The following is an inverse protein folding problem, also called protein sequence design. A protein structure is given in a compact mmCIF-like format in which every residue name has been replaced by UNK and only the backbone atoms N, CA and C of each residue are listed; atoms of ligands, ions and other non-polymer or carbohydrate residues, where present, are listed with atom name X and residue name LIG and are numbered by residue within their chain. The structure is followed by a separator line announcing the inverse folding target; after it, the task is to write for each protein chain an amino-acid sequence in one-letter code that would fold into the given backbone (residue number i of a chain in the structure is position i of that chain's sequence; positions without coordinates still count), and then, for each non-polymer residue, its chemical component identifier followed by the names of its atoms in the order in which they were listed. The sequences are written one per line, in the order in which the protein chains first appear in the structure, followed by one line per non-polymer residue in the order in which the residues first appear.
data_IF_129566966816
#
_entry.id   IF_129566966816
#
_cell.length_a   1.000
_cell.length_b   1.000
_cell.length_c   1.000
_cell.angle_alpha   90.00
_cell.angle_beta   90.00
_cell.angle_gamma   90.00
#
_symmetry.space_group_name_H-M   'P 1'
#
loop_
_entity.id
_entity.type
_entity.pdbx_description
1 polymer ?
#
# COMPACT_ATOMS: atom_id res chain seq x y z
N UNK A 1 4.63 24.99 -29.29
CA UNK A 1 5.99 25.50 -28.20
C UNK A 1 6.89 25.02 -28.83
N UNK A 2 7.19 26.24 -29.22
CA UNK A 2 8.64 25.29 -29.65
C UNK A 2 9.69 25.07 -28.55
N UNK A 3 10.33 24.65 -28.46
CA UNK A 3 11.38 23.91 -27.42
C UNK A 3 12.77 23.11 -27.41
N UNK A 4 12.60 23.24 -29.39
CA UNK A 4 13.99 22.54 -29.89
C UNK A 4 13.88 23.40 -31.18
N UNK A 5 15.07 23.48 -32.19
CA UNK A 5 14.99 23.71 -33.57
C UNK A 5 14.85 22.59 -34.06
N UNK A 6 15.25 20.96 -33.36
CA UNK A 6 15.37 20.12 -33.99
C UNK A 6 14.45 19.31 -34.94
N UNK A 7 14.45 19.48 -36.60
CA UNK A 7 13.71 18.87 -37.46
C UNK A 7 13.78 17.31 -37.81
N UNK A 8 12.70 16.43 -37.67
CA UNK A 8 12.96 15.19 -38.11
C UNK A 8 12.95 14.98 -39.99
N UNK A 9 13.15 14.12 -40.75
CA UNK A 9 12.88 13.72 -41.73
C UNK A 9 11.40 13.92 -41.81
N UNK A 10 11.35 13.78 -43.46
CA UNK A 10 9.27 13.96 -43.48
C UNK A 10 9.03 12.22 -44.40
N UNK A 11 9.79 11.16 -43.36
CA UNK A 11 9.66 9.73 -44.12
C UNK A 11 8.89 9.08 -42.53
N UNK A 12 8.79 8.16 -42.76
CA UNK A 12 8.39 7.05 -41.36
C UNK A 12 9.90 6.34 -41.14
N UNK A 13 10.31 6.61 -39.73
CA UNK A 13 11.06 6.56 -39.07
C UNK A 13 10.86 5.40 -38.45
N UNK A 14 11.97 4.44 -37.39
CA UNK A 14 11.73 3.20 -36.50
C UNK A 14 12.52 3.66 -35.53
N UNK A 15 12.13 3.67 -34.38
CA UNK A 15 12.82 3.40 -32.88
C UNK A 15 13.32 2.46 -32.13
N UNK A 16 14.68 2.52 -32.26
CA UNK A 16 15.65 1.43 -31.69
C UNK A 16 14.52 0.47 -30.66
N UNK A 17 14.94 -0.66 -30.38
CA UNK A 17 14.00 -1.76 -29.26
C UNK A 17 14.52 -1.42 -27.66
N UNK A 18 13.79 -1.07 -27.29
CA UNK A 18 14.60 -0.87 -25.39
C UNK A 18 14.60 0.07 -25.10
N UNK A 19 14.12 1.12 -26.12
CA UNK A 19 14.23 2.71 -25.71
C UNK A 19 12.76 2.79 -24.05
N UNK A 20 11.82 1.71 -24.04
CA UNK A 20 11.14 1.94 -23.08
C UNK A 20 11.33 1.08 -22.12
N UNK A 21 11.39 1.04 -20.78
CA UNK A 21 11.63 -0.26 -20.10
C UNK A 21 10.54 0.58 -18.93
N UNK A 22 9.91 -1.74 -18.52
CA UNK A 22 9.62 -1.11 -17.38
C UNK A 22 10.40 -0.34 -16.13
N UNK A 23 9.60 -0.19 -14.81
CA UNK A 23 10.64 0.29 -13.98
C UNK A 23 11.28 -0.89 -13.67
N UNK A 24 12.51 -0.29 -13.12
CA UNK A 24 13.25 -1.07 -12.00
C UNK A 24 12.77 -1.77 -11.24
N UNK A 25 13.11 -2.92 -10.67
CA UNK A 25 13.52 -3.84 -9.57
C UNK A 25 11.86 -3.87 -9.15
N UNK A 26 10.28 -3.92 -10.09
CA UNK A 26 9.39 -4.04 -10.11
C UNK A 26 9.08 -5.64 -10.26
N UNK A 27 9.38 -6.47 -10.96
CA UNK A 27 9.74 -7.74 -10.67
C UNK A 27 10.11 -8.16 -8.76
N UNK A 28 10.80 -7.78 -8.90
CA UNK A 28 11.53 -7.87 -7.04
C UNK A 28 10.35 -7.52 -6.46
N UNK A 29 10.25 -6.55 -6.68
CA UNK A 29 9.24 -5.87 -5.62
C UNK A 29 8.10 -6.77 -5.91
N UNK A 30 7.32 -7.30 -6.64
CA UNK A 30 6.44 -8.01 -6.78
C UNK A 30 6.56 -9.62 -6.34
N UNK A 31 7.79 -10.34 -6.10
CA UNK A 31 7.92 -11.24 -5.90
C UNK A 31 8.48 -11.12 -4.17
N UNK A 32 8.72 -10.06 -3.83
CA UNK A 32 8.64 -9.80 -2.12
C UNK A 32 7.60 -9.09 -1.45
N UNK A 33 6.52 -8.96 -2.11
CA UNK A 33 4.99 -8.63 -1.82
C UNK A 33 4.29 -9.97 -2.17
N UNK A 34 4.48 -10.35 -2.62
CA UNK A 34 3.90 -12.08 -2.78
C UNK A 34 4.16 -12.86 -2.08
N UNK A 35 5.50 -12.46 -1.67
CA UNK A 35 6.31 -13.53 -0.31
C UNK A 35 6.06 -13.12 1.43
N UNK A 36 5.54 -11.93 1.19
CA UNK A 36 5.51 -11.37 2.30
C UNK A 36 3.85 -11.57 2.55
N UNK A 37 3.13 -11.41 1.40
CA UNK A 37 1.61 -11.89 1.39
C UNK A 37 1.08 -13.26 1.93
N UNK A 38 2.25 -14.37 1.28
CA UNK A 38 2.23 -15.88 1.45
C UNK A 38 2.55 -15.97 2.97
N UNK A 39 3.67 -15.28 3.54
CA UNK A 39 4.25 -15.68 4.50
C UNK A 39 3.07 -15.24 5.67
N UNK A 40 2.61 -13.80 5.66
CA UNK A 40 1.62 -13.77 6.04
C UNK A 40 0.32 -14.18 6.49
N UNK A 41 -0.13 -14.84 5.19
CA UNK A 41 -1.07 -16.05 5.30
C UNK A 41 -0.90 -17.08 6.16
N UNK A 42 0.08 -17.78 5.77
CA UNK A 42 0.79 -18.77 6.18
C UNK A 42 0.87 -18.57 8.26
N UNK A 43 1.58 -17.47 8.50
CA UNK A 43 1.88 -16.92 9.79
C UNK A 43 0.78 -17.04 10.80
N UNK A 44 -0.81 -16.46 10.17
CA UNK A 44 -2.13 -16.10 10.91
C UNK A 44 -3.02 -16.92 10.30
N UNK A 45 -3.07 -17.33 9.14
CA UNK A 45 -4.07 -17.96 8.65
C UNK A 45 -4.69 -19.60 9.55
N UNK A 46 -3.90 -20.41 9.84
CA UNK A 46 -3.97 -21.09 10.88
C UNK A 46 -4.58 -21.26 12.14
N UNK A 47 -4.46 -20.64 13.24
CA UNK A 47 -5.31 -20.42 13.99
C UNK A 47 -5.99 -19.43 14.09
N UNK A 48 -6.38 -18.50 13.16
CA UNK A 48 -7.54 -17.49 12.40
C UNK A 48 -8.75 -18.47 12.01
N UNK A 49 -7.98 -19.52 11.20
CA UNK A 49 -8.94 -20.40 10.68
C UNK A 49 -9.48 -21.39 12.07
N UNK A 50 -8.66 -21.74 13.06
CA UNK A 50 -9.26 -22.65 14.05
C UNK A 50 -9.96 -22.26 14.76
N UNK A 51 -10.17 -20.42 15.21
CA UNK A 51 -10.93 -19.09 16.26
C UNK A 51 -12.01 -19.04 15.34
N UNK A 52 -11.98 -18.90 14.23
CA UNK A 52 -12.98 -18.54 13.26
C UNK A 52 -13.94 -20.44 13.36
N UNK A 53 -13.82 -21.20 12.70
CA UNK A 53 -14.19 -22.44 13.49
C UNK A 53 -15.00 -22.90 14.91
N UNK A 54 -13.96 -22.44 15.97
CA UNK A 54 -14.53 -22.77 17.26
C UNK A 54 -15.92 -21.32 17.58
N UNK A 55 -15.85 -20.06 17.09
CA UNK A 55 -16.84 -19.07 16.74
C UNK A 55 -18.27 -19.29 16.45
N UNK A 56 -18.21 -20.24 15.87
CA UNK A 56 -19.93 -20.71 14.84
C UNK A 56 -20.56 -21.30 15.75
N UNK A 57 -20.18 -22.17 17.09
CA UNK A 57 -20.59 -23.02 17.97
C UNK A 57 -19.75 -22.65 19.70
N UNK A 58 -19.87 -21.63 20.08
CA UNK A 58 -18.60 -21.69 21.14
C UNK A 58 -19.05 -21.84 22.11
N UNK A 59 -18.60 -22.73 22.84
CA UNK A 59 -19.37 -23.39 24.14
C UNK A 59 -18.03 -23.20 25.74
N UNK A 60 -18.02 -22.21 26.38
CA UNK A 60 -17.60 -21.79 27.71
C UNK A 60 -17.13 -22.79 28.38
N UNK A 61 -16.19 -23.32 29.00
CA UNK A 61 -16.34 -24.44 30.11
C UNK A 61 -15.87 -23.08 31.21
N UNK A 62 -16.66 -23.94 32.41
CA UNK A 62 -16.51 -23.01 34.09
C UNK A 62 -15.47 -23.86 34.31
N UNK A 63 -14.98 -25.18 34.51
CA UNK A 63 -14.12 -25.88 34.98
C UNK A 63 -13.00 -26.08 33.94
N UNK A 64 -12.02 -25.68 33.87
CA UNK A 64 -11.00 -25.97 33.10
C UNK A 64 -9.69 -25.26 33.66
N UNK A 65 -8.57 -26.15 33.48
CA UNK A 65 -6.99 -25.72 34.38
C UNK A 65 -6.37 -25.01 33.43
N UNK A 66 -6.00 -23.94 33.55
CA UNK A 66 -4.89 -22.89 32.72
C UNK A 66 -3.64 -22.83 33.46
N UNK A 67 -2.50 -23.84 32.95
CA UNK A 67 -1.28 -23.65 33.27
C UNK A 67 -0.16 -23.16 32.34
N UNK A 68 0.92 -22.17 33.46
CA UNK A 68 1.86 -21.14 32.27
C UNK A 68 1.61 -20.42 31.62
N UNK A 69 0.26 -19.82 31.70
CA UNK A 69 -0.36 -18.56 31.07
C UNK A 69 1.10 -17.07 31.18
N UNK A 70 1.49 -16.85 29.82
CA UNK A 70 1.75 -15.89 29.88
C UNK A 70 1.59 -15.14 28.72
N UNK A 71 1.60 -13.16 28.75
CA UNK A 71 1.34 -12.88 27.90
C UNK A 71 2.63 -11.79 27.51
N UNK A 72 3.24 -11.16 26.34
CA UNK A 72 4.75 -10.19 25.98
C UNK A 72 3.83 -9.38 25.49
N UNK A 73 3.98 -8.19 25.25
CA UNK A 73 3.44 -6.69 24.22
C UNK A 73 4.79 -6.44 23.99
N UNK A 74 4.77 -6.91 22.71
CA UNK A 74 6.36 -6.51 21.84
C UNK A 74 6.19 -4.84 21.09
N UNK A 75 6.85 -3.39 21.01
CA UNK A 75 6.75 -2.42 20.23
C UNK A 75 5.54 -1.87 20.35
N UNK A 76 4.75 -2.23 22.10
CA UNK A 76 3.68 -1.39 22.29
C UNK A 76 2.58 -1.65 21.74
N UNK A 77 2.02 -2.45 21.03
CA UNK A 77 0.23 -2.84 20.29
C UNK A 77 0.94 -4.66 19.71
N UNK A 78 2.07 -5.06 19.63
CA UNK A 78 1.64 -6.86 19.36
C UNK A 78 1.63 -7.63 20.83
N UNK A 79 0.63 -7.94 20.88
CA UNK A 79 0.70 -8.86 22.14
C UNK A 79 0.37 -10.81 21.81
N UNK A 80 1.47 -11.40 21.92
CA UNK A 80 2.02 -12.70 22.06
C UNK A 80 1.23 -13.44 23.35
N UNK A 81 0.07 -14.43 23.59
CA UNK A 81 -0.21 -14.90 24.88
C UNK A 81 0.20 -16.72 24.72
N UNK A 82 0.89 -17.36 25.81
CA UNK A 82 0.76 -18.60 25.44
C UNK A 82 0.09 -19.38 26.53
N UNK A 83 -0.46 -20.42 26.70
CA UNK A 83 -1.02 -21.01 27.95
C UNK A 83 -1.37 -22.50 27.45
N UNK A 84 -1.47 -23.76 28.50
CA UNK A 84 -1.71 -24.89 28.34
C UNK A 84 -3.14 -25.10 28.93
N UNK A 85 -3.49 -25.52 28.33
CA UNK A 85 -4.94 -25.66 28.90
C UNK A 85 -5.21 -27.56 28.91
N UNK A 86 -6.19 -27.96 30.26
CA UNK A 86 -6.58 -29.24 30.45
C UNK A 86 -7.79 -29.52 31.28
N UNK A 87 -8.75 -29.62 30.19
CA UNK A 87 -10.17 -29.65 30.37
C UNK A 87 -10.99 -31.10 30.23
N UNK A 88 -12.16 -31.11 30.81
CA UNK A 88 -12.98 -32.47 30.50
C UNK A 88 -14.62 -32.28 29.99
N UNK A 89 -14.99 -32.66 28.88
CA UNK A 89 -16.16 -32.68 28.48
C UNK A 89 -16.96 -33.81 27.90
N UNK A 90 -18.24 -33.84 28.17
CA UNK A 90 -19.02 -35.32 27.76
C UNK A 90 -18.02 -36.79 28.26
N UNK A 91 -17.25 -36.62 29.37
CA UNK A 91 -16.50 -37.97 30.04
C UNK A 91 -15.10 -37.65 29.11
N UNK A 92 -15.29 -37.40 28.20
CA UNK A 92 -13.84 -37.06 28.05
C UNK A 92 -12.47 -35.73 28.29
N UNK A 93 -11.20 -36.45 28.46
CA UNK A 93 -10.26 -36.05 28.60
C UNK A 93 -9.63 -34.63 27.49
N UNK A 94 -8.88 -33.54 27.37
CA UNK A 94 -8.38 -32.84 26.65
C UNK A 94 -7.22 -32.10 26.99
N UNK A 95 -6.00 -31.88 26.34
CA UNK A 95 -5.01 -31.30 26.92
C UNK A 95 -4.85 -30.82 25.85
N UNK A 96 -4.49 -28.96 25.37
CA UNK A 96 -4.02 -28.27 24.43
C UNK A 96 -3.24 -27.40 24.76
N UNK A 97 -2.12 -26.50 23.98
CA UNK A 97 -1.24 -25.88 24.46
C UNK A 97 -1.95 -24.48 22.99
N UNK A 98 -2.17 -23.46 23.26
CA UNK A 98 -2.41 -22.35 23.16
C UNK A 98 -2.05 -21.13 22.85
N UNK A 99 -1.64 -21.00 21.55
CA UNK A 99 -0.81 -19.54 21.40
C UNK A 99 -1.60 -18.87 20.53
N UNK A 100 -1.51 -17.57 20.89
CA UNK A 100 -2.52 -16.36 20.42
C UNK A 100 -1.61 -15.29 20.08
N UNK A 101 -1.38 -14.67 19.02
CA UNK A 101 -1.45 -13.77 19.37
C UNK A 101 -2.41 -12.05 18.19
N UNK A 102 -2.04 -11.49 18.44
CA UNK A 102 -3.01 -9.73 18.44
C UNK A 102 -2.68 -8.73 18.63
N UNK A 103 -2.96 -7.48 18.15
CA UNK A 103 -2.93 -6.09 17.95
C UNK A 103 -3.93 -5.84 19.72
N UNK A 104 -2.88 -5.12 20.17
CA UNK A 104 -3.93 -4.72 21.65
C UNK A 104 -2.97 -3.59 21.97
N UNK A 105 -3.40 -2.20 22.68
CA UNK A 105 -2.50 -0.98 23.65
C UNK A 105 -3.07 -1.80 25.06
N UNK A 106 -3.53 -2.48 25.44
CA UNK A 106 -3.64 -3.09 26.72
C UNK A 106 -2.46 -2.95 27.57
N UNK A 107 -2.94 -2.85 28.95
CA UNK A 107 -0.94 -3.25 30.09
C UNK A 107 -1.86 -3.51 31.20
N UNK A 108 -1.56 -4.80 31.44
CA UNK A 108 -2.10 -5.28 32.89
C UNK A 108 -2.84 -7.10 32.34
N UNK A 109 -3.18 -7.47 33.24
CA UNK A 109 -3.43 -8.78 33.27
C UNK A 109 -5.00 -9.78 32.50
N UNK A 110 -4.48 -10.39 31.64
CA UNK A 110 -6.25 -10.66 30.80
C UNK A 110 -7.10 -11.82 31.67
N UNK A 111 -8.26 -11.73 31.92
CA UNK A 111 -9.17 -12.62 32.84
C UNK A 111 -9.32 -13.53 30.99
N UNK A 112 -9.85 -14.38 31.55
CA UNK A 112 -9.73 -15.78 30.29
C UNK A 112 -10.08 -16.89 30.37
N UNK A 113 -11.31 -17.05 30.00
CA UNK A 113 -12.05 -18.58 29.89
C UNK A 113 -11.32 -19.56 28.93
N UNK A 114 -11.60 -20.91 29.13
CA UNK A 114 -11.17 -21.88 28.03
C UNK A 114 -12.25 -21.84 27.07
N UNK A 115 -12.55 -22.03 25.78
CA UNK A 115 -13.94 -22.03 24.94
C UNK A 115 -13.29 -22.98 23.80
N UNK A 116 -14.34 -23.78 24.17
CA UNK A 116 -14.00 -25.04 22.85
C UNK A 116 -14.95 -24.71 21.96
N UNK A 117 -15.41 -25.70 20.65
CA UNK A 117 -16.11 -26.06 19.69
C UNK A 117 -16.94 -26.89 19.89
N UNK A 118 -18.27 -26.74 19.68
CA UNK A 118 -19.18 -27.76 20.25
C UNK A 118 -19.44 -29.07 19.67
N UNK A 119 -18.61 -28.47 18.18
CA UNK A 119 -18.78 -28.84 16.87
C UNK A 119 -17.90 -30.44 17.23
N UNK A 120 -16.42 -29.93 17.56
CA UNK A 120 -15.57 -30.47 17.53
C UNK A 120 -14.72 -29.94 18.92
N UNK A 121 -15.12 -30.75 20.20
CA UNK A 121 -13.96 -30.24 21.13
C UNK A 121 -12.65 -30.66 21.13
N UNK A 122 -11.93 -30.90 20.29
CA UNK A 122 -10.36 -31.81 20.14
C UNK A 122 -10.20 -29.53 19.78
N UNK A 123 -10.99 -28.65 19.26
CA UNK A 123 -10.47 -27.40 19.10
C UNK A 123 -10.96 -26.60 20.37
N UNK A 124 -9.33 -26.40 20.88
CA UNK A 124 -10.04 -25.00 22.09
C UNK A 124 -8.83 -24.10 21.91
N UNK A 125 -9.65 -23.04 22.70
CA UNK A 125 -9.03 -21.49 22.15
C UNK A 125 -9.77 -20.65 23.81
N UNK A 126 -8.80 -19.60 24.04
CA UNK A 126 -8.93 -18.86 24.84
C UNK A 126 -10.07 -17.28 24.94
N UNK A 127 -10.74 -17.23 25.83
CA UNK A 127 -12.12 -16.39 25.32
C UNK A 127 -11.80 -14.80 24.71
N UNK A 128 -10.19 -14.81 25.17
CA UNK A 128 -9.40 -13.35 23.97
C UNK A 128 -9.15 -14.25 22.80
N UNK A 129 -9.04 -15.15 22.49
CA UNK A 129 -8.71 -14.93 21.33
C UNK A 129 -10.02 -14.94 20.44
N UNK A 130 -11.34 -15.29 20.40
CA UNK A 130 -12.90 -14.78 20.28
C UNK A 130 -12.98 -13.38 20.36
N UNK A 131 -12.61 -12.84 21.50
CA UNK A 131 -12.94 -11.35 21.45
C UNK A 131 -11.73 -10.92 20.22
N UNK A 132 -10.62 -11.13 20.27
CA UNK A 132 -9.57 -10.38 19.01
C UNK A 132 -9.66 -10.69 17.64
N UNK A 133 -10.48 -12.07 17.41
CA UNK A 133 -11.02 -12.68 16.26
C UNK A 133 -10.96 -11.32 15.06
N UNK A 134 -11.96 -10.92 15.02
CA UNK A 134 -12.05 -9.90 14.61
C UNK A 134 -11.54 -8.75 13.86
N UNK A 135 -10.48 -8.16 15.54
CA UNK A 135 -9.15 -7.37 14.82
C UNK A 135 -8.15 -7.60 14.09
N UNK A 136 -8.00 -9.39 14.54
CA UNK A 136 -6.90 -9.82 13.47
C UNK A 136 -7.45 -10.22 12.23
N UNK A 137 -8.72 -10.48 11.93
CA UNK A 137 -9.50 -10.53 10.48
C UNK A 137 -9.08 -9.24 10.00
N UNK A 138 -9.37 -8.02 10.83
CA UNK A 138 -9.34 -6.82 9.97
C UNK A 138 -7.75 -6.51 9.59
N UNK A 139 -7.19 -6.82 10.74
CA UNK A 139 -5.74 -5.94 10.37
C UNK A 139 -4.81 -7.48 9.23
N UNK A 140 -5.43 -8.41 9.09
CA UNK A 140 -4.46 -9.30 8.16
C UNK A 140 -5.52 -9.13 6.55
N UNK A 141 -7.18 -8.81 6.28
CA UNK A 141 -7.23 -8.18 5.24
C UNK A 141 -6.61 -7.17 4.35
N UNK A 142 -6.42 -5.88 5.86
CA UNK A 142 -5.76 -4.54 5.07
C UNK A 142 -4.43 -4.84 4.74
N UNK A 143 -3.58 -5.62 5.40
CA UNK A 143 -2.62 -6.12 5.28
C UNK A 143 -2.29 -6.74 3.54
N UNK A 144 -2.99 -7.74 4.03
CA UNK A 144 -3.14 -8.29 2.18
C UNK A 144 -3.68 -8.00 1.44
N UNK A 145 -4.99 -6.95 1.26
CA UNK A 145 -5.75 -5.81 0.52
C UNK A 145 -3.97 -4.79 -0.14
N UNK A 146 -3.28 -4.34 0.86
CA UNK A 146 -2.39 -3.27 0.69
C UNK A 146 -0.97 -4.01 -0.16
N UNK A 147 -1.15 -5.58 0.02
CA UNK A 147 0.30 -5.71 -0.45
C UNK A 147 -0.34 -6.46 -2.25
N UNK A 148 -1.74 -6.96 -2.47
CA UNK A 148 -2.49 -7.21 -3.55
C UNK A 148 -2.50 -6.28 -4.51
N UNK A 149 -2.57 -5.10 -3.97
CA UNK A 149 -2.72 -3.52 -4.41
C UNK A 149 -1.49 -3.29 -4.90
N UNK A 150 -0.33 -3.55 -4.39
CA UNK A 150 0.90 -2.99 -4.77
C UNK A 150 1.23 -4.08 -5.57
N UNK A 151 1.23 -5.37 -5.51
CA UNK A 151 1.05 -6.27 -7.13
C UNK A 151 0.31 -5.84 -8.23
N UNK A 152 -1.03 -5.72 -8.35
CA UNK A 152 -1.42 -5.23 -9.13
C UNK A 152 -1.29 -3.90 -9.65
N UNK A 153 -0.99 -2.92 -8.67
CA UNK A 153 -0.01 -1.92 -9.84
C UNK A 153 0.65 -1.96 -10.46
N UNK A 154 1.88 -3.08 -9.70
CA UNK A 154 2.79 -3.30 -10.65
C UNK A 154 2.67 -4.10 -11.83
N UNK A 155 1.74 -4.74 -11.92
CA UNK A 155 1.64 -5.82 -13.19
C UNK A 155 0.74 -4.58 -14.56
N UNK A 156 0.23 -3.57 -13.64
CA UNK A 156 -0.62 -2.77 -14.81
C UNK A 156 1.13 -1.84 -14.90
N UNK A 157 1.70 -1.23 -14.63
CA UNK A 157 3.04 -0.63 -14.67
C UNK A 157 3.51 -1.71 -15.67
N UNK A 158 3.31 -2.41 -15.53
CA UNK A 158 3.91 -3.42 -16.45
C UNK A 158 3.38 -3.73 -17.89
N UNK A 159 2.03 -4.03 -17.92
CA UNK A 159 1.26 -4.28 -18.78
C UNK A 159 1.34 -2.85 -19.41
N UNK A 160 1.34 -1.85 -19.16
CA UNK A 160 1.19 -0.19 -19.74
C UNK A 160 3.06 -0.37 -20.23
N UNK A 161 4.02 -0.68 -19.99
CA UNK A 161 5.35 -0.46 -20.82
C UNK A 161 4.99 -1.24 -21.79
N UNK A 162 4.81 -3.03 -21.77
CA UNK A 162 4.62 -3.62 -22.70
C UNK A 162 3.67 -3.01 -24.03
N UNK A 163 3.01 -2.58 -23.88
CA UNK A 163 1.64 -1.69 -24.68
C UNK A 163 2.42 -0.60 -25.33
N UNK A 164 3.19 0.15 -24.82
CA UNK A 164 4.05 1.21 -25.60
C UNK A 164 5.28 0.66 -26.37
N UNK A 165 5.51 -0.53 -25.61
CA UNK A 165 7.05 -1.37 -26.49
C UNK A 165 6.28 -1.25 -27.66
N UNK A 166 4.96 -2.47 -27.79
CA UNK A 166 4.18 -2.80 -28.66
C UNK A 166 4.10 -1.78 -30.25
N UNK A 167 3.39 -0.81 -29.72
CA UNK A 167 3.13 0.76 -30.36
C UNK A 167 4.36 1.17 -30.99
N UNK A 168 5.69 0.85 -30.05
CA UNK A 168 6.53 1.84 -30.73
C UNK A 168 7.53 0.99 -32.16
N UNK A 169 6.59 -0.67 -32.18
CA UNK A 169 7.19 -1.14 -33.11
C UNK A 169 7.61 -0.83 -34.92
N UNK A 170 6.36 -0.46 -35.08
CA UNK A 170 5.95 0.26 -36.59
C UNK A 170 7.05 1.02 -36.80
N UNK A 171 7.11 1.56 -37.84
CA UNK A 171 7.93 2.87 -39.07
C UNK A 171 6.54 3.51 -38.97
N UNK A 172 6.71 4.84 -38.52
CA UNK A 172 5.61 6.04 -38.40
C UNK A 172 6.45 7.62 -38.68
N UNK A 173 5.78 8.27 -39.29
CA UNK A 173 6.01 9.73 -38.79
C UNK A 173 5.77 10.16 -37.36
N UNK A 174 7.21 10.58 -36.56
CA UNK A 174 7.55 10.92 -35.18
C UNK A 174 7.32 12.43 -35.21
N UNK A 175 6.40 12.39 -34.12
CA UNK A 175 6.22 14.26 -33.44
C UNK A 175 6.64 14.13 -32.39
N UNK A 176 7.93 15.44 -32.74
CA UNK A 176 8.74 15.88 -31.46
C UNK A 176 7.67 16.30 -30.29
N UNK A 177 8.20 15.87 -29.33
CA UNK A 177 7.62 16.15 -27.92
C UNK A 177 8.19 16.67 -26.78
N UNK A 178 8.37 17.54 -25.85
CA UNK A 178 8.81 17.90 -24.53
C UNK A 178 8.62 16.87 -23.49
N UNK A 179 9.72 16.12 -22.87
CA UNK A 179 9.38 15.39 -21.79
C UNK A 179 9.83 16.22 -20.37
N UNK A 180 9.68 15.99 -19.92
CA UNK A 180 10.41 16.11 -18.07
C UNK A 180 11.19 15.19 -17.30
N UNK A 181 11.89 15.29 -17.10
CA UNK A 181 13.25 14.14 -16.48
C UNK A 181 12.87 14.17 -15.19
N UNK A 182 11.80 13.64 -14.18
CA UNK A 182 11.38 13.21 -12.87
C UNK A 182 12.60 12.65 -12.14
N UNK A 183 13.28 11.61 -12.47
CA UNK A 183 14.01 11.00 -11.91
C UNK A 183 15.29 10.79 -12.82
N UNK A 184 16.74 10.59 -12.38
CA UNK A 184 17.85 10.51 -13.27
C UNK A 184 18.57 9.92 -12.32
N UNK A 185 19.20 8.25 -12.01
CA UNK A 185 19.64 7.67 -11.81
C UNK A 185 20.76 6.85 -11.87
N UNK A 186 22.28 6.95 -11.55
CA UNK A 186 23.08 6.32 -12.19
C UNK A 186 23.78 5.33 -11.52
N UNK A 187 24.32 3.98 -12.18
CA UNK A 187 24.54 3.04 -11.52
C UNK A 187 25.67 2.29 -12.19
N UNK A 188 26.97 2.47 -11.89
CA UNK A 188 28.13 2.50 -12.93
C UNK A 188 27.89 2.96 -13.99
N UNK A 189 27.99 2.40 -15.21
CA UNK A 189 27.75 2.75 -16.78
C UNK A 189 26.12 2.73 -17.50
N UNK A 190 25.49 2.59 -16.09
CA UNK A 190 23.76 2.78 -16.40
C UNK A 190 23.54 4.00 -16.10
N UNK A 191 22.66 4.82 -16.89
CA UNK A 191 21.96 5.63 -16.34
C UNK A 191 20.31 5.44 -16.63
N UNK A 192 19.42 5.70 -15.46
CA UNK A 192 18.08 5.13 -15.83
C UNK A 192 17.48 6.51 -15.12
N UNK A 193 16.34 6.77 -16.21
CA UNK A 193 15.62 7.49 -16.14
C UNK A 193 13.92 7.68 -16.64
N UNK A 194 13.56 8.17 -15.65
CA UNK A 194 12.32 8.35 -15.32
C UNK A 194 11.64 9.96 -16.22
N UNK A 195 10.59 9.72 -16.90
CA UNK A 195 9.95 11.12 -17.78
C UNK A 195 8.92 10.88 -18.02
N UNK A 196 8.24 12.21 -18.20
CA UNK A 196 7.06 11.84 -18.67
C UNK A 196 6.71 13.43 -19.82
N UNK A 197 6.20 12.94 -20.41
CA UNK A 197 5.70 14.52 -21.49
C UNK A 197 4.90 15.59 -21.16
N UNK A 198 5.37 16.76 -20.85
CA UNK A 198 4.77 17.76 -20.58
C UNK A 198 3.71 18.15 -21.59
N UNK A 199 2.05 17.77 -21.13
CA UNK A 199 1.13 18.16 -22.28
C UNK A 199 0.78 19.41 -22.13
N UNK A 200 0.92 20.10 -20.87
CA UNK A 200 0.54 21.68 -20.52
C UNK A 200 1.28 22.10 -19.46
N UNK A 201 1.82 23.60 -19.34
CA UNK A 201 2.44 24.13 -17.83
C UNK A 201 2.22 23.54 -16.44
N UNK A 202 2.76 22.91 -15.95
CA UNK A 202 2.65 22.08 -14.89
C UNK A 202 1.66 20.96 -14.85
N UNK A 203 1.23 20.02 -15.63
CA UNK A 203 0.59 19.17 -16.14
C UNK A 203 1.34 18.36 -17.35
N UNK A 204 1.81 17.01 -16.22
CA UNK A 204 2.68 15.78 -16.91
C UNK A 204 1.44 14.89 -17.25
N UNK A 205 1.85 14.56 -18.64
CA UNK A 205 1.24 12.78 -18.70
C UNK A 205 2.28 11.83 -17.97
N UNK A 206 1.55 10.75 -18.54
CA UNK A 206 1.97 9.56 -17.47
C UNK A 206 3.36 9.01 -18.14
N UNK A 207 3.92 8.78 -16.62
CA UNK A 207 5.68 8.14 -16.54
C UNK A 207 5.89 7.23 -17.60
N UNK A 208 7.18 7.36 -18.05
CA UNK A 208 7.97 6.27 -18.59
C UNK A 208 9.19 6.43 -18.03
N UNK A 209 9.66 4.95 -18.14
CA UNK A 209 11.24 4.99 -17.83
C UNK A 209 11.98 4.67 -19.09
N UNK A 210 13.39 4.73 -19.18
CA UNK A 210 14.32 4.03 -20.00
C UNK A 210 15.20 4.58 -19.03
N UNK A 211 16.92 3.52 -19.68
CA UNK A 211 18.09 3.22 -19.67
C UNK A 211 19.04 3.76 -20.63
N UNK A 212 19.78 4.49 -20.21
CA UNK A 212 21.17 4.66 -21.17
C UNK A 212 22.08 4.08 -21.12
N UNK A 213 23.37 3.34 -21.58
CA UNK A 213 24.45 2.72 -21.30
C UNK A 213 25.66 3.74 -21.91
N UNK A 214 26.48 4.48 -20.96
CA UNK A 214 27.49 4.58 -21.23
C UNK A 214 28.63 3.97 -22.57
N UNK A 215 28.69 4.99 -23.65
CA UNK A 215 28.44 6.48 -23.39
C UNK A 215 27.07 7.59 -23.79
N UNK A 216 26.12 7.03 -24.06
CA UNK A 216 24.55 7.15 -24.78
C UNK A 216 24.01 7.72 -23.18
N UNK A 217 23.62 9.28 -23.26
CA UNK A 217 22.99 9.81 -22.62
C UNK A 217 22.21 10.73 -23.19
N UNK A 218 20.95 11.31 -21.71
CA UNK A 218 19.51 11.63 -23.09
C UNK A 218 19.80 13.00 -23.56
N UNK A 219 19.19 13.22 -24.67
CA UNK A 219 19.05 14.27 -25.17
C UNK A 219 18.05 16.11 -24.25
N UNK A 220 19.15 16.37 -24.17
CA UNK A 220 18.27 18.08 -23.59
C UNK A 220 18.09 19.02 -24.24
N UNK A 221 17.33 19.74 -23.46
CA UNK A 221 17.37 21.49 -23.91
C UNK A 221 16.54 21.93 -23.22
N UNK A 222 16.14 23.33 -23.19
CA UNK A 222 15.50 24.57 -21.89
C UNK A 222 14.09 24.59 -23.31
N UNK A 223 13.00 24.38 -22.47
CA UNK A 223 11.81 25.24 -23.11
C UNK A 223 11.69 26.90 -22.70
N UNK A 224 10.41 27.28 -23.17
CA UNK A 224 10.34 28.71 -23.32
C UNK A 224 10.55 29.32 -22.07
N UNK A 225 10.21 28.55 -21.16
CA UNK A 225 10.69 29.04 -19.54
C UNK A 225 12.06 29.51 -18.97
N UNK A 226 12.41 28.46 -20.20
CA UNK A 226 14.90 28.39 -19.98
C UNK A 226 14.54 27.02 -18.71
N UNK A 227 13.58 26.32 -18.47
CA UNK A 227 14.04 24.55 -17.93
C UNK A 227 14.39 23.80 -18.40
N UNK A 228 15.61 22.84 -18.18
CA UNK A 228 15.84 21.60 -18.76
C UNK A 228 14.51 20.85 -19.00
N UNK A 229 14.27 20.45 -19.91
CA UNK A 229 13.59 19.49 -20.71
C UNK A 229 14.63 18.75 -21.53
N UNK A 230 14.39 17.33 -21.51
CA UNK A 230 14.25 16.06 -22.60
C UNK A 230 13.64 16.15 -23.59
N UNK A 231 14.41 16.19 -24.85
CA UNK A 231 13.96 15.81 -26.85
C UNK A 231 13.63 14.40 -26.16
N UNK A 232 11.90 14.47 -26.86
CA UNK A 232 11.28 13.03 -26.80
C UNK A 232 10.35 13.10 -28.42
N UNK A 233 10.12 11.71 -28.80
CA UNK A 233 9.56 11.58 -29.46
C UNK A 233 8.35 10.67 -29.29
N UNK A 234 6.94 11.12 -30.28
CA UNK A 234 5.79 10.60 -30.16
C UNK A 234 5.94 10.08 -31.56
N UNK A 235 5.24 8.62 -31.25
CA UNK A 235 4.82 7.44 -32.39
C UNK A 235 3.55 7.55 -32.31
N UNK A 236 2.37 7.71 -33.43
CA UNK A 236 1.34 7.55 -33.53
C UNK A 236 0.19 6.65 -32.66
N UNK A 237 0.74 5.48 -32.79
CA UNK A 237 0.25 4.22 -32.09
C UNK A 237 0.45 4.05 -30.18
N UNK A 238 1.46 4.79 -29.82
CA UNK A 238 2.40 4.83 -28.68
C UNK A 238 1.78 5.80 -27.81
N UNK A 239 1.54 4.55 -26.96
CA UNK A 239 0.95 5.10 -25.58
C UNK A 239 1.62 6.18 -24.69
N UNK A 240 3.02 6.15 -24.58
CA UNK A 240 3.97 6.67 -24.27
C UNK A 240 4.91 7.33 -25.03
N UNK A 241 5.98 8.56 -24.85
CA UNK A 241 6.83 8.86 -25.65
C UNK A 241 8.37 8.39 -25.46
N UNK A 242 8.99 8.32 -26.07
CA UNK A 242 10.60 7.62 -26.00
C UNK A 242 11.82 8.80 -26.31
N UNK A 243 11.68 9.07 -25.03
CA UNK A 243 12.98 9.91 -24.55
C UNK A 243 14.49 9.77 -25.44
N UNK A 244 14.83 10.95 -26.02
CA UNK A 244 16.02 10.74 -27.27
C UNK A 244 17.56 10.58 -26.49
N UNK A 245 18.31 9.72 -27.25
CA UNK A 245 19.63 9.66 -26.75
C UNK A 245 20.44 11.31 -27.61
N UNK A 246 21.78 11.83 -27.17
CA UNK A 246 22.45 13.03 -27.62
C UNK A 246 23.00 12.59 -29.49
N UNK A 247 23.22 11.46 -29.57
CA UNK A 247 23.69 10.75 -30.29
C UNK A 247 22.50 10.61 -31.69
N UNK A 248 21.15 10.48 -31.00
CA UNK A 248 20.00 10.21 -32.18
C UNK A 248 20.26 8.65 -32.72
N UNK A 249 21.05 7.75 -31.55
CA UNK A 249 20.78 6.34 -32.05
C UNK A 249 19.49 5.56 -32.08
N UNK A 250 18.71 5.86 -31.23
CA UNK A 250 17.59 5.56 -31.03
C UNK A 250 16.45 5.42 -32.11
N UNK A 251 16.83 6.29 -33.62
CA UNK A 251 16.21 6.41 -34.59
C UNK A 251 16.69 5.75 -36.23
N UNK A 252 16.14 5.79 -36.57
CA UNK A 252 16.56 5.01 -37.54
C UNK A 252 16.87 6.29 -38.88
N UNK A 253 17.71 7.31 -38.61
CA UNK A 253 18.14 7.75 -39.61
C UNK A 253 19.01 7.53 -40.05
N UNK A 254 19.42 7.70 -41.84
CA UNK A 254 20.59 7.71 -42.02
C UNK A 254 21.87 8.40 -41.84
N UNK A 255 23.03 8.14 -42.02
CA UNK A 255 24.32 8.97 -41.48
C UNK A 255 23.98 10.91 -41.75
N UNK A 256 23.61 10.71 -42.99
CA UNK A 256 23.45 12.67 -43.30
C UNK A 256 22.38 13.15 -42.41
N UNK A 257 20.73 12.52 -42.47
CA UNK A 257 20.56 12.53 -41.86
C UNK A 257 20.82 13.01 -40.40
N UNK A 258 21.56 12.11 -39.79
CA UNK A 258 22.00 12.32 -38.62
C UNK A 258 22.93 13.17 -38.09
N UNK A 259 23.80 13.43 -39.17
CA UNK A 259 25.02 14.47 -38.97
C UNK A 259 24.17 15.93 -39.17
N UNK A 260 23.16 16.31 -39.84
CA UNK A 260 22.33 17.56 -40.03
C UNK A 260 21.64 17.65 -38.88
N UNK A 261 20.78 16.70 -37.97
CA UNK A 261 20.21 17.07 -37.01
C UNK A 261 21.10 16.74 -36.04
N UNK A 262 22.66 16.51 -35.43
CA UNK A 262 23.24 17.11 -34.33
C UNK A 262 23.67 18.37 -35.03
N UNK A 263 23.96 18.72 -36.43
CA UNK A 263 24.55 20.25 -36.49
C UNK A 263 23.72 21.28 -35.80
N UNK A 264 22.00 20.82 -36.31
CA UNK A 264 21.55 21.78 -35.48
C UNK A 264 21.54 21.66 -33.99
N UNK A 265 21.03 20.78 -33.56
CA UNK A 265 21.33 20.42 -31.48
C UNK A 265 22.81 21.13 -31.06
N UNK A 266 23.80 21.12 -32.03
CA UNK A 266 24.92 22.01 -31.99
C UNK A 266 24.68 23.24 -31.78
N UNK A 267 24.31 23.96 -32.48
CA UNK A 267 24.35 25.17 -32.59
C UNK A 267 23.42 25.58 -31.88
N UNK A 268 22.06 25.37 -31.35
CA UNK A 268 21.33 25.21 -30.39
C UNK A 268 22.08 25.44 -29.28
N UNK A 269 23.12 24.66 -28.79
CA UNK A 269 23.77 23.91 -27.50
C UNK A 269 24.68 25.35 -27.53
N UNK A 270 25.31 25.83 -28.61
CA UNK A 270 26.69 27.20 -28.77
C UNK A 270 25.70 28.27 -28.20
N UNK A 271 24.48 28.78 -29.18
CA UNK A 271 23.49 29.38 -28.42
C UNK A 271 22.96 29.81 -27.04
N UNK A 272 22.67 28.56 -26.87
CA UNK A 272 21.74 28.91 -25.09
C UNK A 272 23.15 27.96 -24.90
N UNK A 273 24.26 27.43 -24.58
CA UNK A 273 24.58 26.40 -23.55
C UNK A 273 23.97 25.36 -23.31
N UNK A 274 24.66 24.23 -22.96
CA UNK A 274 24.07 22.60 -22.67
C UNK A 274 23.36 22.71 -21.21
N UNK A 275 22.18 22.61 -21.71
CA UNK A 275 21.62 22.14 -20.09
C UNK A 275 22.02 20.89 -19.09
N UNK A 276 22.20 20.89 -17.63
CA UNK A 276 22.30 19.74 -17.13
C UNK A 276 21.38 18.78 -16.69
N UNK A 277 21.61 17.19 -17.01
CA UNK A 277 20.67 16.92 -16.00
C UNK A 277 20.03 17.21 -14.75
N UNK A 278 18.21 17.33 -14.73
CA UNK A 278 17.68 17.59 -13.32
C UNK A 278 18.29 16.51 -12.64
N UNK A 279 18.67 17.40 -11.16
CA UNK A 279 18.45 16.18 -10.19
C UNK A 279 17.45 15.59 -9.61
N UNK A 280 18.00 14.19 -9.39
CA UNK A 280 16.74 13.31 -8.60
C UNK A 280 16.04 13.75 -8.06
N UNK A 281 14.27 14.28 -8.62
CA UNK A 281 13.50 14.54 -7.23
C UNK A 281 13.25 13.77 -6.37
N UNK A 282 13.54 14.72 -5.02
CA UNK A 282 12.95 13.89 -3.67
C UNK A 282 12.30 13.18 -3.56
N UNK A 283 11.99 11.74 -3.15
CA UNK A 283 10.57 11.10 -2.60
C UNK A 283 10.15 12.20 -2.09
N UNK A 284 8.81 12.31 -2.43
CA UNK A 284 7.74 13.46 -1.31
C UNK A 284 7.37 12.38 -0.80
N UNK A 285 7.45 11.40 -0.08
CA UNK A 285 6.85 10.66 0.75
C UNK A 285 5.47 10.59 1.64
N UNK A 286 5.78 12.30 1.96
CA UNK A 286 4.65 12.86 2.92
C UNK A 286 3.45 12.99 1.93
N UNK A 287 3.49 13.41 0.34
CA UNK A 287 2.30 13.48 -0.70
C UNK A 287 1.63 11.53 -0.67
N UNK A 288 2.51 10.62 -0.71
CA UNK A 288 2.01 9.13 -0.90
C UNK A 288 1.20 8.85 0.15
N UNK A 289 2.13 9.10 1.66
CA UNK A 289 1.93 9.12 2.81
C UNK A 289 0.11 9.32 3.18
N UNK A 290 -0.33 10.95 2.93
CA UNK A 290 -1.85 11.09 3.03
C UNK A 290 -2.36 11.02 2.01
N UNK A 291 -2.27 10.57 0.68
CA UNK A 291 -3.20 9.83 0.12
C UNK A 291 -3.57 8.49 0.09
N UNK A 292 -2.31 7.73 0.98
CA UNK A 292 -2.93 6.23 1.44
C UNK A 292 -3.22 6.43 2.78
N UNK A 293 -3.51 6.96 3.44
CA UNK A 293 -3.37 7.39 5.13
C UNK A 293 -4.85 8.37 5.57
N UNK A 294 -4.72 9.35 4.72
CA UNK A 294 -6.24 10.69 4.75
C UNK A 294 -7.42 9.62 4.66
N UNK A 295 -7.97 9.17 3.62
CA UNK A 295 -9.42 7.93 4.11
C UNK A 295 -9.42 7.21 5.05
N UNK A 296 -8.12 6.67 5.94
CA UNK A 296 -8.18 6.11 7.01
C UNK A 296 -8.34 6.94 7.92
N UNK A 297 -7.42 7.72 7.89
CA UNK A 297 -7.38 9.25 9.06
C UNK A 297 -8.67 9.33 8.83
N UNK A 298 -9.28 10.19 8.34
CA UNK A 298 -10.71 10.60 7.79
C UNK A 298 -11.92 9.76 8.52
N UNK A 299 -11.69 8.38 8.06
CA UNK A 299 -13.22 7.45 8.95
C UNK A 299 -12.36 6.93 10.59
N UNK A 300 -11.40 7.01 10.79
CA UNK A 300 -11.08 6.86 12.08
C UNK A 300 -11.90 8.05 12.89
N UNK A 301 -11.49 9.36 12.37
CA UNK A 301 -12.21 11.08 12.95
C UNK A 301 -13.39 10.70 13.38
N UNK A 302 -14.26 10.24 11.69
CA UNK A 302 -15.27 10.21 11.56
C UNK A 302 -16.26 8.92 12.92
N UNK A 303 -15.32 8.26 12.65
CA UNK A 303 -15.67 7.03 14.13
C UNK A 303 -15.51 7.47 15.42
N UNK A 304 -14.34 8.29 15.66
CA UNK A 304 -14.52 8.67 17.19
C UNK A 304 -15.43 9.99 17.17
N UNK A 305 -15.52 11.06 16.59
CA UNK A 305 -16.77 11.71 16.01
C UNK A 305 -18.30 11.27 16.26
N UNK A 306 -18.35 9.82 15.70
CA UNK A 306 -19.84 9.66 16.06
C UNK A 306 -19.92 8.94 17.52
N UNK A 307 -18.87 7.94 17.67
CA UNK A 307 -18.74 7.77 19.04
C UNK A 307 -18.55 8.65 20.25
N UNK A 308 -18.05 9.89 20.32
CA UNK A 308 -18.28 10.85 20.94
C UNK A 308 -19.94 11.30 21.11
N UNK A 309 -20.52 11.58 20.26
CA UNK A 309 -21.89 11.90 20.06
C UNK A 309 -22.29 10.83 20.50
N UNK A 310 -22.69 9.70 20.20
CA UNK A 310 -22.97 8.04 20.80
C UNK A 310 -22.76 8.31 22.75
N UNK A 311 -21.93 8.57 23.30
CA UNK A 311 -21.92 8.16 24.64
C UNK A 311 -22.53 9.79 25.21
N UNK A 312 -22.78 10.77 24.83
CA UNK A 312 -22.60 12.00 25.16
C UNK A 312 -24.39 12.53 25.04
N UNK A 313 -24.84 12.13 24.15
CA UNK A 313 -25.62 12.72 23.21
C UNK A 313 -26.74 11.65 22.54
N UNK A 314 -26.19 10.19 22.67
CA UNK A 314 -27.94 9.54 21.77
C UNK A 314 -28.34 9.43 22.50
N UNK A 315 -29.76 9.23 21.75
CA UNK A 315 -31.04 8.82 22.40
C UNK A 315 -31.06 7.34 23.57
N UNK A 316 -30.64 6.68 23.28
CA UNK A 316 -30.36 5.23 23.33
C UNK A 316 -28.92 4.76 23.21
N UNK A 317 -28.77 4.29 24.73
CA UNK A 317 -27.69 3.12 25.19
C UNK A 317 -27.70 1.67 23.95
N UNK A 318 -28.56 1.70 23.27
CA UNK A 318 -28.33 0.35 22.39
C UNK A 318 -28.25 1.03 20.72
N UNK A 319 -27.05 1.47 20.49
CA UNK A 319 -26.62 1.69 19.55
C UNK A 319 -25.94 0.91 18.90
N UNK A 320 -26.10 0.32 17.65
CA UNK A 320 -25.27 -0.72 17.55
C UNK A 320 -23.82 -0.32 16.46
N UNK A 321 -23.36 0.49 16.30
CA UNK A 321 -22.31 1.26 15.79
C UNK A 321 -21.45 2.06 17.00
N UNK A 322 -22.02 3.15 17.99
CA UNK A 322 -21.28 3.15 18.89
C UNK A 322 -21.61 1.81 19.82
N UNK A 323 -22.15 1.34 20.33
CA UNK A 323 -21.72 -0.09 21.53
C UNK A 323 -20.02 -0.45 20.47
N UNK A 324 -20.24 -0.64 19.46
CA UNK A 324 -19.06 -1.35 18.85
C UNK A 324 -17.88 -0.17 18.71
N UNK A 325 -18.17 0.51 18.82
CA UNK A 325 -16.85 1.58 18.64
C UNK A 325 -16.33 2.00 19.96
N UNK A 326 -17.07 1.71 20.83
CA UNK A 326 -16.78 1.81 22.56
C UNK A 326 -16.38 1.20 23.18
N UNK A 327 -16.84 -0.49 23.01
CA UNK A 327 -16.03 -1.72 23.02
C UNK A 327 -14.38 -2.16 22.55
N UNK A 328 -14.38 -1.43 21.27
CA UNK A 328 -12.90 -1.54 20.97
C UNK A 328 -11.68 -0.46 21.62
N UNK A 329 -12.48 0.83 22.03
CA UNK A 329 -11.56 1.73 22.74
C UNK A 329 -10.51 1.11 23.69
N UNK A 330 -9.24 2.11 24.01
CA UNK A 330 -8.78 1.50 24.83
C UNK A 330 -9.55 2.11 25.67
N UNK A 331 -9.08 1.00 27.31
CA UNK A 331 -9.79 1.33 28.38
C UNK A 331 -10.31 2.60 29.29
N UNK A 332 -9.04 3.25 29.09
CA UNK A 332 -9.40 5.05 29.39
C UNK A 332 -10.41 5.17 28.56
N UNK A 333 -10.83 5.18 27.39
CA UNK A 333 -11.51 6.03 26.84
C UNK A 333 -13.23 4.91 26.74
N UNK A 334 -13.04 3.67 27.01
CA UNK A 334 -13.97 2.92 26.84
C UNK A 334 -14.50 2.55 28.17
N UNK A 335 -14.18 3.09 29.67
CA UNK A 335 -14.12 3.16 30.68
C UNK A 335 -15.05 4.80 31.04
N UNK A 336 -14.66 5.63 30.32
CA UNK A 336 -14.92 7.41 30.41
C UNK A 336 -16.67 7.19 29.47
N UNK A 337 -16.28 6.83 28.30
CA UNK A 337 -17.63 6.01 27.92
C UNK A 337 -18.85 5.12 28.24
N UNK A 338 -18.31 4.44 28.92
CA UNK A 338 -19.29 3.90 30.33
C UNK A 338 -20.02 5.00 31.47
N UNK A 339 -19.31 5.63 31.60
CA UNK A 339 -19.57 6.32 32.52
C UNK A 339 -20.52 7.50 31.60
N UNK A 340 -20.21 8.38 31.16
CA UNK A 340 -21.18 9.13 30.24
C UNK A 340 -22.59 8.36 29.81
N UNK A 341 -22.49 7.26 29.60
CA UNK A 341 -24.04 6.36 29.03
C UNK A 341 -24.61 6.09 30.48
N UNK A 342 -24.38 5.52 32.04
CA UNK A 342 -24.53 5.13 32.84
C UNK A 342 -25.12 6.47 33.51
N UNK A 343 -24.66 7.69 33.48
CA UNK A 343 -24.84 9.06 34.11
C UNK A 343 -26.32 9.69 33.50
N UNK A 344 -26.62 8.82 31.87
CA UNK A 344 -27.94 9.27 31.10
C UNK A 344 -28.82 8.03 31.73
N UNK A 345 -28.52 6.90 31.41
CA UNK A 345 -29.08 5.68 31.25
C UNK A 345 -29.02 4.84 32.39
N UNK A 346 -28.46 5.05 33.64
CA UNK A 346 -27.82 4.17 34.75
C UNK A 346 -29.61 3.55 35.53
N UNK A 347 -30.41 3.98 35.35
CA UNK A 347 -31.91 3.50 35.66
C UNK A 347 -32.23 2.10 34.36
N UNK A 348 -31.70 1.78 33.41
CA UNK A 348 -31.41 0.65 32.24
C UNK A 348 -30.20 -0.02 32.59
N UNK A 349 -30.51 -1.34 31.85
CA UNK A 349 -29.38 -2.43 31.87
C UNK A 349 -28.37 -1.70 30.98
N UNK A 350 -27.33 -2.09 30.90
CA UNK A 350 -26.04 -1.78 30.72
C UNK A 350 -25.69 -1.65 28.90
N UNK A 351 -25.56 -1.36 28.04
CA UNK A 351 -25.33 -1.79 26.88
C UNK A 351 -24.04 -2.81 26.31
N UNK A 352 -23.53 -3.34 25.80
CA UNK A 352 -22.78 -4.27 25.37
C UNK A 352 -21.16 -3.46 25.36
N UNK A 353 -20.29 -3.94 25.81
CA UNK A 353 -19.34 -2.91 26.24
C UNK A 353 -19.31 -2.51 27.64
N UNK A 354 -20.28 -2.32 27.98
CA UNK A 354 -20.40 -1.66 29.48
C UNK A 354 -20.85 -2.06 30.52
N UNK A 355 -21.08 -4.06 30.25
CA UNK A 355 -22.06 -4.92 31.47
C UNK A 355 -20.97 -4.94 32.54
N UNK A 356 -21.16 -5.82 33.74
CA UNK A 356 -20.22 -6.65 33.90
C UNK A 356 -20.80 -8.15 34.05
N UNK A 357 -20.03 -8.70 34.64
CA UNK A 357 -20.39 -10.78 34.68
C UNK A 357 -21.91 -11.04 34.70
N UNK A 358 -23.10 -10.05 35.10
CA UNK A 358 -24.25 -10.40 35.32
C UNK A 358 -24.86 -9.81 33.80
N UNK A 359 -24.28 -9.53 32.78
CA UNK A 359 -25.03 -8.82 31.81
C UNK A 359 -25.82 -7.96 31.93
N UNK A 360 -26.05 -7.23 32.94
CA UNK A 360 -27.36 -6.24 33.29
C UNK A 360 -26.76 -4.69 34.04
N UNK A 361 -26.04 -5.23 34.88
CA UNK A 361 -25.40 -3.68 35.47
C UNK A 361 -23.87 -3.22 35.23
N UNK A 362 -24.25 -2.03 35.32
CA UNK A 362 -22.53 -1.09 34.43
C UNK A 362 -21.50 -1.81 35.39
N UNK A 363 -20.70 -1.71 34.56
CA UNK A 363 -18.95 -2.01 34.90
C UNK A 363 -18.76 -0.42 35.55
#
# INVERSE_FOLDING_TARGET
MAFTQLTLPDRPLNIAPGSINPPRGLIFAMILFLGLLGFLVWFQGPDLYRDWQISRNPVELQEALIENGECTTRKGFFTDCSADVAYSYEGQSYDGHIELAFFDFHTGDYWVSVVISGDDPSLATLSLGLEKLWNRIIVLALFSALFLGLVISSLVQRARANKARKGIAGSARLGLVPVVLTNVFERGRKTHVTYAERIAPGKNGKAANTTFVAPAQPLLSFDQDGQTVGIGVRHPDALLPVLLDAELERLSLTPEERQAALAQIRSEAQAEGVPAAPPAKKLHWKRGLVAFCGPFLLLFIGSLGYWLHYVTSAPTQYDQYGMLVNQILPGFMNEWGCDQLQARFGDQNAPSGCVMDDHRSWK
#
